data_IF_546843384088
#
_entry.id   IF_546843384088
#
_cell.length_a   1.000
_cell.length_b   1.000
_cell.length_c   1.000
_cell.angle_alpha   90.00
_cell.angle_beta   90.00
_cell.angle_gamma   90.00
#
_symmetry.space_group_name_H-M   'P 1'
#
loop_
_entity.id
_entity.type
_entity.pdbx_description
1 polymer ?
#
# COMPACT_ATOMS: atom_id res chain seq x y z
N UNK A 1 17.69 -9.43 16.74
CA UNK A 1 16.52 -8.64 15.59
C UNK A 1 15.31 -9.23 16.81
N UNK A 2 14.52 -8.36 17.54
CA UNK A 2 12.99 -8.53 18.25
C UNK A 2 12.09 -8.60 17.15
N UNK A 3 11.06 -9.69 17.18
CA UNK A 3 10.67 -9.82 16.02
C UNK A 3 8.84 -9.07 17.10
N UNK A 4 9.03 -8.48 16.58
CA UNK A 4 7.47 -7.50 16.33
C UNK A 4 6.02 -8.42 16.17
N UNK A 5 5.15 -8.91 17.21
CA UNK A 5 4.02 -10.11 16.87
C UNK A 5 3.16 -8.73 16.23
N UNK A 6 3.19 -9.74 14.87
CA UNK A 6 2.03 -9.09 13.50
C UNK A 6 0.72 -9.57 14.25
N UNK A 7 0.40 -10.29 15.55
CA UNK A 7 -0.96 -10.76 15.88
C UNK A 7 -1.99 -9.47 16.37
N UNK A 8 -1.68 -8.26 16.15
CA UNK A 8 -2.22 -7.22 16.85
C UNK A 8 -2.91 -7.30 15.76
N UNK A 9 -3.23 -7.33 14.60
CA UNK A 9 -3.72 -6.35 13.45
C UNK A 9 -5.16 -7.69 13.20
N UNK A 10 -6.38 -7.01 12.88
CA UNK A 10 -6.93 -7.79 11.96
C UNK A 10 -6.60 -7.56 10.40
N UNK A 11 -5.36 -7.88 10.19
CA UNK A 11 -5.42 -7.67 9.25
C UNK A 11 -5.87 -9.01 7.95
N UNK A 12 -5.96 -8.85 6.60
CA UNK A 12 -5.92 -10.34 5.84
C UNK A 12 -4.40 -11.01 6.18
N UNK A 13 -4.14 -12.00 5.90
CA UNK A 13 -3.19 -12.67 5.88
C UNK A 13 -1.84 -12.33 4.95
N UNK A 14 -2.65 -11.88 3.53
CA UNK A 14 -1.81 -11.14 2.70
C UNK A 14 -1.40 -9.74 2.88
N UNK A 15 -2.32 -9.03 3.96
CA UNK A 15 -1.93 -7.32 4.29
C UNK A 15 -0.75 -7.61 5.23
N UNK A 16 -0.97 -8.51 5.95
CA UNK A 16 0.13 -8.63 7.20
C UNK A 16 1.53 -9.35 6.73
N UNK A 17 1.90 -9.90 5.52
CA UNK A 17 2.73 -10.36 5.00
C UNK A 17 3.08 -9.10 4.37
N UNK A 18 2.70 -8.27 3.51
CA UNK A 18 3.11 -7.62 2.65
C UNK A 18 3.60 -6.16 3.72
N UNK A 19 3.00 -6.12 4.82
CA UNK A 19 3.29 -5.18 6.28
C UNK A 19 4.69 -5.20 6.78
N UNK A 20 4.89 -6.83 6.53
CA UNK A 20 5.98 -7.38 7.47
C UNK A 20 7.08 -7.13 6.45
N UNK A 21 7.21 -7.29 5.16
CA UNK A 21 8.06 -6.90 4.21
C UNK A 21 8.71 -6.03 4.33
N UNK A 22 7.79 -4.77 4.16
CA UNK A 22 7.67 -3.12 4.41
C UNK A 22 8.56 -3.09 5.09
N UNK A 23 8.28 -3.44 6.55
CA UNK A 23 8.90 -2.76 7.74
C UNK A 23 10.35 -3.48 7.65
N UNK A 24 10.56 -4.99 7.63
CA UNK A 24 12.19 -5.29 7.32
C UNK A 24 12.94 -4.42 6.33
N UNK A 25 12.37 -3.86 5.12
CA UNK A 25 13.52 -3.71 4.59
C UNK A 25 13.42 -1.72 4.51
N UNK A 26 12.93 -1.10 5.91
CA UNK A 26 12.43 0.19 6.22
C UNK A 26 12.12 0.68 4.86
N UNK A 27 11.21 0.22 4.36
CA UNK A 27 10.08 1.13 3.17
C UNK A 27 8.91 1.87 3.85
N UNK A 28 8.85 2.94 3.41
CA UNK A 28 7.58 3.43 3.61
C UNK A 28 6.64 4.24 2.59
N UNK A 29 6.99 2.87 1.63
CA UNK A 29 5.82 3.41 0.59
C UNK A 29 5.32 2.29 -0.57
N UNK A 30 4.23 1.97 -0.55
CA UNK A 30 3.70 0.64 -1.12
C UNK A 30 2.71 1.50 -2.18
N UNK A 31 3.33 0.13 -3.40
CA UNK A 31 2.09 0.60 -5.01
C UNK A 31 1.35 -0.81 -4.24
N UNK A 32 -0.16 -0.05 -4.31
CA UNK A 32 -1.82 -0.72 -4.15
C UNK A 32 -2.69 -0.21 -4.71
N UNK A 33 -3.64 -0.82 -4.89
CA UNK A 33 -5.11 -0.85 -5.26
C UNK A 33 -5.95 -1.14 -4.16
N UNK A 34 -5.49 -1.57 -2.82
CA UNK A 34 -6.43 -2.18 -2.12
C UNK A 34 -6.37 -0.80 -0.72
N UNK A 35 -6.90 0.01 -0.75
CA UNK A 35 -7.05 1.19 0.05
C UNK A 35 -6.76 0.65 2.59
N UNK A 36 -6.99 -0.52 1.92
CA UNK A 36 -6.59 -1.26 3.47
C UNK A 36 -5.34 -0.75 3.86
N UNK A 37 -4.61 -0.69 2.90
CA UNK A 37 -3.29 -0.07 3.35
C UNK A 37 -3.34 1.22 3.98
N UNK A 38 -4.03 2.42 3.67
CA UNK A 38 -4.15 3.56 3.73
C UNK A 38 -4.20 3.72 5.34
N UNK A 39 -4.88 2.68 6.18
CA UNK A 39 -4.66 2.24 7.64
C UNK A 39 -3.59 2.03 8.20
N UNK A 40 -2.63 2.09 7.87
CA UNK A 40 -1.53 1.13 8.43
C UNK A 40 -0.28 1.85 8.71
N UNK A 41 -0.12 2.66 9.25
CA UNK A 41 0.90 3.26 10.71
C UNK A 41 2.28 3.10 9.71
N UNK A 42 2.94 4.06 9.03
CA UNK A 42 4.32 4.00 8.80
C UNK A 42 4.42 3.55 7.67
N UNK A 43 3.03 3.30 6.66
CA UNK A 43 2.95 3.21 5.25
C UNK A 43 2.13 4.06 4.80
N UNK A 44 3.05 4.44 3.62
CA UNK A 44 2.24 5.23 2.58
C UNK A 44 1.67 5.11 1.26
N UNK A 45 0.34 4.15 0.79
CA UNK A 45 0.00 3.93 -0.24
C UNK A 45 0.28 4.89 -1.39
N UNK A 46 0.32 4.34 -2.95
CA UNK A 46 0.69 4.99 -3.89
C UNK A 46 -0.13 3.99 -5.18
N UNK A 47 -1.15 5.08 -5.99
CA UNK A 47 -0.72 6.49 -6.20
C UNK A 47 -2.08 6.85 -4.83
N UNK A 48 -2.14 8.36 -4.65
CA UNK A 48 -2.59 9.16 -3.88
C UNK A 48 -3.71 9.01 -4.05
N UNK A 49 -4.67 9.00 -3.67
CA UNK A 49 -6.40 9.28 -4.59
C UNK A 49 -6.39 10.67 -5.01
N UNK A 50 -5.62 11.77 -4.51
CA UNK A 50 -5.04 13.01 -4.80
C UNK A 50 -4.34 13.20 -6.14
N UNK A 51 -3.66 12.14 -6.43
CA UNK A 51 -2.75 12.51 -7.92
C UNK A 51 -4.29 11.75 -8.76
N UNK A 52 -4.28 13.12 -9.59
CA UNK A 52 -5.29 13.40 -10.98
C UNK A 52 -5.37 12.18 -11.31
N UNK A 53 -6.23 11.10 -11.56
CA UNK A 53 -6.34 9.82 -12.04
C UNK A 53 -5.53 10.52 -13.58
N UNK A 54 -4.50 9.35 -14.25
CA UNK A 54 -4.30 9.16 -15.47
C UNK A 54 -5.45 9.35 -16.85
N UNK A 55 -6.25 8.91 -15.98
CA UNK A 55 -8.08 8.54 -16.65
C UNK A 55 -8.99 9.63 -16.86
N UNK A 56 -8.47 10.87 -17.12
CA UNK A 56 -9.36 11.85 -17.51
C UNK A 56 -8.75 12.04 -19.30
N UNK A 57 -7.88 11.07 -19.79
CA UNK A 57 -7.36 11.30 -21.62
C UNK A 57 -7.10 9.88 -21.83
N UNK A 58 -7.37 8.73 -21.46
CA UNK A 58 -7.47 8.17 -21.84
C UNK A 58 -8.50 7.38 -22.95
N UNK A 59 -9.06 8.00 -23.85
CA UNK A 59 -9.66 8.36 -25.00
C UNK A 59 -8.82 8.49 -25.98
N UNK A 60 -7.70 9.09 -26.39
CA UNK A 60 -6.83 9.24 -27.13
C UNK A 60 -5.61 8.83 -27.62
N UNK A 61 -5.25 7.34 -27.13
CA UNK A 61 -4.17 6.59 -26.85
C UNK A 61 -4.53 5.44 -28.07
N UNK A 62 -5.78 5.59 -28.93
CA UNK A 62 -6.30 4.21 -29.28
C UNK A 62 -6.70 5.09 -31.25
N UNK A 63 -6.42 6.27 -31.06
CA UNK A 63 -6.61 6.76 -32.78
C UNK A 63 -5.57 7.53 -33.44
#
# INVERSE_FOLDING_TARGET
MQRQNLGETKLDPNDALAVDIVRQNDITEIYSFDEDFDKIEGITRLPKLSDPKPCSDMEDAYS
#
